data_IF_294523708664
#
_entry.id   IF_294523708664
#
_cell.length_a   1.000
_cell.length_b   1.000
_cell.length_c   1.000
_cell.angle_alpha   90.00
_cell.angle_beta   90.00
_cell.angle_gamma   90.00
#
_symmetry.space_group_name_H-M   'P 1'
#
loop_
_entity.id
_entity.type
_entity.pdbx_description
1 polymer ?
#
# COMPACT_ATOMS: atom_id res chain seq x y z
N UNK A 1 24.87 -6.58 6.30
CA UNK A 1 23.80 -6.30 5.32
C UNK A 1 22.94 -5.49 6.43
N UNK A 2 22.22 -3.89 6.78
CA UNK A 2 21.21 -3.51 7.32
C UNK A 2 20.39 -3.61 6.93
N UNK A 3 18.88 -3.84 7.43
CA UNK A 3 17.34 -4.19 7.32
C UNK A 3 16.77 -3.14 8.04
N UNK A 4 16.17 -2.01 7.39
CA UNK A 4 15.39 -1.74 8.51
C UNK A 4 14.08 -1.94 8.32
N UNK A 5 13.14 -2.10 9.02
CA UNK A 5 11.68 -2.48 9.36
C UNK A 5 10.60 -1.26 9.81
N UNK A 6 9.68 -1.18 9.03
CA UNK A 6 8.43 -0.75 9.09
C UNK A 6 7.13 -2.03 9.11
N UNK A 7 6.40 -1.68 10.11
CA UNK A 7 5.27 -2.55 10.03
C UNK A 7 4.26 -1.45 10.23
N UNK A 8 2.97 -1.64 9.24
CA UNK A 8 2.16 -0.92 9.07
C UNK A 8 0.79 -1.34 10.25
N UNK A 9 0.27 -0.49 11.21
CA UNK A 9 -0.56 -1.12 12.58
C UNK A 9 -1.51 -1.97 12.46
N UNK A 10 -2.56 -1.22 11.48
CA UNK A 10 -3.55 -1.73 10.84
C UNK A 10 -3.76 -3.43 10.15
N UNK A 11 -3.03 -3.33 8.90
CA UNK A 11 -2.94 -3.81 8.01
C UNK A 11 -1.97 -4.86 7.95
N UNK A 12 -1.32 -4.81 9.36
CA UNK A 12 0.10 -5.63 9.71
C UNK A 12 1.22 -5.61 8.00
N UNK A 13 0.84 -5.45 7.00
CA UNK A 13 1.83 -5.12 6.01
C UNK A 13 3.04 -4.62 6.55
N UNK A 14 4.44 -5.62 6.24
CA UNK A 14 5.49 -5.49 6.84
C UNK A 14 6.24 -5.03 5.45
N UNK A 15 7.01 -3.58 5.87
CA UNK A 15 7.92 -3.33 4.47
C UNK A 15 9.21 -2.96 4.90
N UNK A 16 10.24 -3.60 4.06
CA UNK A 16 11.83 -3.51 4.40
C UNK A 16 12.36 -2.80 3.79
N UNK A 17 13.37 -2.39 3.80
CA UNK A 17 14.54 -1.65 3.17
C UNK A 17 15.77 -1.95 3.69
N UNK A 18 16.73 -2.42 2.58
CA UNK A 18 18.49 -2.33 2.46
C UNK A 18 18.70 -1.10 2.27
N UNK A 19 20.00 -0.83 2.97
CA UNK A 19 20.72 0.16 2.44
C UNK A 19 21.42 -0.13 1.07
N UNK A 20 21.11 -0.60 -0.03
CA UNK A 20 21.87 -1.02 -1.59
C UNK A 20 20.67 -0.72 -2.00
N UNK A 21 19.48 -0.24 -1.90
CA UNK A 21 18.44 0.73 -2.19
C UNK A 21 17.31 -0.72 -2.41
N UNK A 22 17.62 -1.65 -1.92
CA UNK A 22 16.10 -2.95 -2.39
C UNK A 22 14.93 -2.79 -1.16
N UNK A 23 13.99 -3.39 -1.46
CA UNK A 23 12.63 -3.55 -0.36
C UNK A 23 12.18 -5.02 -0.99
N UNK A 24 10.94 -5.40 0.20
CA UNK A 24 10.35 -6.13 0.16
C UNK A 24 9.38 -5.40 0.75
N UNK A 25 7.53 -5.88 0.41
CA UNK A 25 6.46 -5.40 1.10
C UNK A 25 6.08 -6.07 1.07
N UNK A 26 4.99 -6.80 2.03
CA UNK A 26 4.54 -8.05 1.96
C UNK A 26 3.62 -8.23 3.25
N UNK A 27 2.55 -8.95 3.47
CA UNK A 27 1.89 -9.21 4.56
C UNK A 27 2.60 -10.06 5.20
N UNK A 28 2.19 -10.10 7.20
CA UNK A 28 3.49 -10.65 7.81
C UNK A 28 3.20 -12.37 7.41
N UNK A 29 1.89 -12.46 7.34
CA UNK A 29 2.33 -14.03 7.40
C UNK A 29 2.95 -14.93 5.66
N UNK A 30 3.26 -13.68 5.12
CA UNK A 30 4.05 -14.04 3.41
C UNK A 30 5.37 -13.87 3.91
N UNK A 31 5.46 -12.81 5.18
CA UNK A 31 6.99 -13.03 5.15
C UNK A 31 8.04 -14.17 5.33
N UNK A 32 8.78 -14.82 5.12
CA UNK A 32 9.73 -15.96 4.95
C UNK A 32 10.14 -15.79 6.72
N UNK A 33 10.68 -15.90 7.58
CA UNK A 33 11.75 -15.45 8.30
C UNK A 33 13.13 -15.51 7.89
N UNK A 34 13.62 -13.93 8.57
CA UNK A 34 14.94 -13.93 8.43
C UNK A 34 15.89 -14.09 8.00
N UNK A 35 15.64 -15.33 8.85
CA UNK A 35 17.54 -16.67 8.62
C UNK A 35 17.08 -17.34 6.76
N UNK A 36 16.12 -17.48 6.73
CA UNK A 36 15.63 -18.21 5.29
C UNK A 36 15.71 -17.56 4.21
N UNK A 37 16.07 -16.07 4.69
CA UNK A 37 15.48 -15.02 3.38
C UNK A 37 17.09 -14.91 2.56
N UNK A 38 17.00 -15.27 1.16
CA UNK A 38 18.42 -15.36 0.23
C UNK A 38 18.82 -13.58 0.20
N UNK A 39 19.82 -13.32 0.45
CA UNK A 39 20.46 -12.28 0.37
C UNK A 39 20.47 -11.49 -0.99
N UNK A 40 20.25 -11.94 -2.15
CA UNK A 40 20.28 -12.35 -3.13
C UNK A 40 19.75 -11.29 -4.34
N UNK A 41 19.94 -10.15 -5.33
CA UNK A 41 18.98 -9.40 -5.96
C UNK A 41 17.85 -10.24 -6.97
N UNK A 42 16.98 -9.71 -6.95
CA UNK A 42 15.60 -10.75 -7.98
C UNK A 42 15.43 -12.00 -7.44
N UNK A 43 15.32 -12.33 -5.47
CA UNK A 43 14.88 -12.87 -5.06
C UNK A 43 13.31 -12.52 -4.09
N UNK A 44 12.95 -12.63 -3.16
CA UNK A 44 11.87 -11.89 -2.51
C UNK A 44 12.10 -10.20 -2.72
N UNK A 45 13.54 -9.94 -2.77
CA UNK A 45 14.32 -8.51 -2.81
C UNK A 45 13.82 -7.83 -4.08
N UNK A 46 13.07 -6.28 -3.87
CA UNK A 46 13.00 -5.98 -5.37
C UNK A 46 13.62 -4.45 -5.23
N UNK A 47 13.93 -4.22 -6.88
CA UNK A 47 14.45 -2.84 -6.95
C UNK A 47 13.17 -1.83 -6.52
N UNK A 48 13.61 -0.12 -6.60
CA UNK A 48 12.60 0.41 -6.74
C UNK A 48 11.98 0.39 -8.40
N UNK A 49 10.86 0.40 -8.10
CA UNK A 49 10.29 0.33 -9.34
C UNK A 49 10.39 1.81 -10.42
N UNK A 50 10.13 1.70 -11.73
CA UNK A 50 11.28 2.76 -12.46
C UNK A 50 9.60 3.20 -12.92
N UNK A 51 8.69 3.86 -12.73
CA UNK A 51 7.51 4.04 -13.31
C UNK A 51 6.52 4.40 -12.03
N UNK A 52 5.08 5.30 -12.57
CA UNK A 52 4.61 5.70 -11.33
C UNK A 52 3.79 4.62 -10.56
N UNK A 53 4.41 3.32 -10.13
CA UNK A 53 3.65 2.11 -10.22
C UNK A 53 3.36 2.58 -8.24
N UNK A 54 1.99 2.70 -8.15
CA UNK A 54 1.42 1.98 -6.44
C UNK A 54 0.82 0.62 -6.50
N UNK A 55 1.59 0.15 -5.17
CA UNK A 55 0.81 -1.34 -4.99
C UNK A 55 -0.26 -1.05 -4.12
N UNK A 56 -1.31 -1.37 -4.22
CA UNK A 56 -2.43 -1.80 -2.64
C UNK A 56 -2.67 -3.06 -2.51
N UNK A 57 -2.86 -3.62 -1.18
CA UNK A 57 -2.90 -4.45 -0.01
C UNK A 57 -4.55 -4.20 0.36
N UNK A 58 -5.65 -5.07 0.38
CA UNK A 58 -6.66 -4.96 0.99
C UNK A 58 -6.61 -6.56 1.74
N UNK A 59 -7.81 -5.82 2.79
CA UNK A 59 -8.26 -7.00 3.90
C UNK A 59 -9.06 -8.48 3.08
N UNK A 60 -10.24 -8.38 2.17
CA UNK A 60 -10.76 -8.81 1.10
C UNK A 60 -11.08 -8.00 0.38
N UNK A 61 -11.50 -8.25 -0.86
CA UNK A 61 -11.82 -7.55 -2.13
C UNK A 61 -13.19 -6.48 -1.65
N UNK A 62 -13.04 -5.24 -2.56
CA UNK A 62 -13.67 -4.39 -2.10
C UNK A 62 -15.70 -4.70 -2.05
N UNK A 63 -16.36 -4.34 -1.14
CA UNK A 63 -17.72 -4.36 -0.68
C UNK A 63 -18.06 -6.43 -0.43
N UNK A 64 -16.90 -6.65 -0.13
CA UNK A 64 -17.24 -8.50 0.10
C UNK A 64 -17.57 -8.28 2.20
N UNK A 65 -16.97 -7.10 2.84
CA UNK A 65 -17.42 -6.80 3.96
C UNK A 65 -18.78 -5.55 4.09
N UNK A 66 -19.16 -6.34 5.21
CA UNK A 66 -20.55 -5.72 5.76
C UNK A 66 -19.74 -4.41 6.79
N UNK A 67 -18.30 -4.26 6.96
CA UNK A 67 -17.95 -3.18 7.84
C UNK A 67 -16.76 -2.53 7.10
N UNK A 68 -16.39 -1.33 7.54
CA UNK A 68 -14.66 -1.09 6.77
C UNK A 68 -14.28 -1.72 7.20
N UNK A 69 -13.28 -2.07 5.93
CA UNK A 69 -12.05 -2.87 6.30
C UNK A 69 -10.67 -1.80 6.45
N UNK A 70 -9.33 -2.79 6.30
CA UNK A 70 -8.10 -2.11 6.04
C UNK A 70 -8.03 -1.88 4.90
N UNK A 71 -7.12 -0.97 4.42
CA UNK A 71 -6.37 -0.57 3.17
C UNK A 71 -5.28 -0.34 3.21
N UNK A 72 -4.09 -1.07 2.98
CA UNK A 72 -2.81 -0.50 2.63
C UNK A 72 -2.31 0.07 1.72
N UNK A 73 -1.37 0.52 1.37
CA UNK A 73 -0.74 1.12 0.05
C UNK A 73 0.86 1.41 0.07
N UNK A 74 1.76 1.30 -0.95
CA UNK A 74 3.01 1.40 -0.90
C UNK A 74 3.62 1.97 -2.41
N UNK A 75 4.33 2.49 -2.35
CA UNK A 75 5.04 2.72 -3.61
C UNK A 75 6.75 3.66 -3.46
N UNK A 76 7.39 4.30 -4.44
CA UNK A 76 8.67 4.09 -4.04
C UNK A 76 8.64 5.86 -5.06
N UNK A 77 9.83 6.74 -4.02
CA UNK A 77 9.95 7.91 -4.29
C UNK A 77 11.44 8.63 -3.44
N UNK A 78 11.68 9.64 -4.28
CA UNK A 78 12.87 9.76 -3.66
C UNK A 78 12.76 10.08 -2.24
N UNK A 79 13.58 10.23 -1.60
CA UNK A 79 13.85 11.08 -0.06
C UNK A 79 13.42 12.71 -0.26
N UNK A 80 13.51 13.12 -1.49
CA UNK A 80 13.48 14.55 -1.22
C UNK A 80 11.71 15.11 -2.09
N UNK A 81 11.14 14.07 -2.30
CA UNK A 81 9.92 13.94 -2.99
C UNK A 81 9.19 13.61 -1.94
N UNK A 82 8.19 15.19 -1.66
CA UNK A 82 6.98 14.70 -0.68
C UNK A 82 6.31 14.11 -1.41
N UNK A 83 5.26 12.95 -0.92
CA UNK A 83 4.28 12.19 -0.97
C UNK A 83 2.81 12.74 0.18
N UNK A 84 1.70 13.14 -0.05
CA UNK A 84 0.78 12.83 0.47
C UNK A 84 -0.54 12.16 -0.11
N UNK A 85 -1.34 11.43 0.81
CA UNK A 85 -2.45 10.50 0.04
C UNK A 85 -3.53 10.94 1.13
N UNK A 86 -4.62 11.39 -0.13
CA UNK A 86 -5.79 11.64 -0.02
C UNK A 86 -6.81 10.66 -0.03
N UNK A 87 -7.99 10.51 0.91
CA UNK A 87 -8.72 9.85 0.52
C UNK A 87 -10.42 10.51 1.11
N UNK A 88 -11.02 9.82 -0.31
CA UNK A 88 -12.70 10.43 -0.40
C UNK A 88 -13.06 9.75 0.65
N UNK A 89 -14.05 11.15 1.59
CA UNK A 89 -14.86 11.21 2.72
C UNK A 89 -13.98 11.04 3.95
N UNK A 90 -12.71 10.85 3.85
CA UNK A 90 -12.30 10.26 5.11
C UNK A 90 -10.75 11.26 5.15
N UNK A 91 -10.25 11.51 6.51
CA UNK A 91 -8.84 11.81 6.68
C UNK A 91 -7.92 11.64 6.11
N UNK A 92 -6.50 12.36 5.86
CA UNK A 92 -5.88 11.65 5.38
C UNK A 92 -4.82 10.41 5.73
N UNK A 93 -4.58 9.62 5.54
CA UNK A 93 -3.51 8.10 6.08
C UNK A 93 -2.15 8.95 6.50
N UNK A 94 -1.76 8.94 7.47
CA UNK A 94 -0.42 9.27 7.55
C UNK A 94 0.85 8.45 7.17
N UNK A 95 1.36 9.19 6.41
CA UNK A 95 2.32 8.75 5.24
C UNK A 95 4.19 8.19 5.82
N UNK A 96 4.39 6.98 5.79
CA UNK A 96 5.48 6.47 6.53
C UNK A 96 6.57 6.52 5.47
N UNK A 97 7.62 6.31 5.63
CA UNK A 97 8.52 6.26 5.03
C UNK A 97 10.08 5.12 5.52
N UNK A 98 10.53 4.62 4.72
CA UNK A 98 11.85 3.93 5.15
C UNK A 98 12.50 4.16 3.80
N UNK A 99 13.62 4.03 4.07
CA UNK A 99 15.00 4.52 2.88
C UNK A 99 13.73 5.37 1.64
N UNK A 100 14.03 4.53 0.46
CA UNK A 100 13.17 4.94 -1.01
C UNK A 100 11.78 4.83 -1.37
N UNK A 101 11.12 3.47 -0.17
CA UNK A 101 9.43 3.29 0.23
C UNK A 101 8.77 3.89 1.35
N UNK A 102 8.09 4.66 0.45
CA UNK A 102 6.56 5.28 0.94
C UNK A 102 5.59 4.28 1.20
N UNK A 103 4.72 4.24 2.53
CA UNK A 103 3.88 3.30 2.70
C UNK A 103 2.82 4.32 3.50
N UNK A 104 1.17 4.13 3.12
CA UNK A 104 0.59 4.32 4.23
C UNK A 104 -0.64 3.02 4.64
N UNK A 105 -1.87 3.38 5.26
CA UNK A 105 -3.03 2.38 5.87
C UNK A 105 -4.23 3.32 6.40
N UNK A 106 -5.22 2.71 6.24
CA UNK A 106 -6.37 3.11 6.68
C UNK A 106 -7.84 2.33 6.78
N UNK A 107 -9.01 2.57 7.21
CA UNK A 107 -9.83 1.73 7.67
C UNK A 107 -10.98 2.66 6.88
N UNK A 108 -11.66 2.10 5.53
CA UNK A 108 -12.87 2.97 5.34
C UNK A 108 -14.04 1.68 4.68
N UNK A 109 -14.89 2.14 4.36
CA UNK A 109 -15.70 0.95 3.27
C UNK A 109 -14.97 1.43 1.91
N UNK A 110 -15.08 0.73 1.05
CA UNK A 110 -14.91 1.11 -0.66
C UNK A 110 -14.96 2.12 -0.46
N UNK A 111 -13.59 2.85 -1.63
CA UNK A 111 -13.30 4.29 -1.64
C UNK A 111 -12.30 4.46 -2.17
N UNK A 112 -11.86 5.85 -2.91
CA UNK A 112 -10.71 5.95 -3.27
C UNK A 112 -9.43 7.22 -2.61
N UNK A 113 -8.54 6.72 -3.38
CA UNK A 113 -7.54 7.50 -2.93
C UNK A 113 -6.24 7.99 -3.81
N UNK A 114 -6.34 9.72 -3.84
CA UNK A 114 -5.41 9.63 -4.62
C UNK A 114 -3.94 10.05 -4.08
N UNK A 115 -3.14 10.22 -4.82
CA UNK A 115 -1.36 9.99 -4.39
C UNK A 115 -1.33 11.28 -5.43
N UNK A 116 -0.62 12.45 -4.21
CA UNK A 116 -0.07 13.23 -4.82
C UNK A 116 1.22 13.43 -4.03
N UNK A 117 2.18 13.75 -5.61
CA UNK A 117 3.80 13.88 -5.49
C UNK A 117 4.00 15.47 -5.99
N UNK A 118 5.34 15.60 -5.46
CA UNK A 118 6.06 17.22 -5.33
C UNK A 118 6.31 16.97 -6.84
N UNK A 119 7.13 16.21 -7.72
CA UNK A 119 7.92 16.00 -8.84
C UNK A 119 6.82 15.83 -9.71
N UNK A 120 4.99 15.53 -9.26
CA UNK A 120 4.15 15.09 -10.76
C UNK A 120 2.96 16.53 -10.41
N UNK A 121 2.68 16.53 -11.48
CA UNK A 121 1.89 17.67 -11.65
C UNK A 121 0.19 17.21 -11.95
N UNK A 122 0.60 15.98 -11.40
CA UNK A 122 -1.14 15.30 -11.13
C UNK A 122 -1.19 14.00 -10.74
N UNK A 123 -2.13 14.44 -9.68
CA UNK A 123 -2.27 13.26 -8.78
C UNK A 123 -2.81 12.08 -9.48
N UNK A 124 -1.92 10.76 -9.12
CA UNK A 124 -2.48 9.59 -9.42
C UNK A 124 -3.53 8.66 -8.48
N UNK A 125 -4.83 8.52 -9.37
CA UNK A 125 -6.39 7.84 -8.81
C UNK A 125 -5.86 6.55 -8.57
N UNK A 126 -6.15 5.96 -7.07
CA UNK A 126 -6.40 4.35 -6.42
C UNK A 126 -7.49 4.45 -6.34
N UNK A 127 -7.99 2.91 -7.55
CA UNK A 127 -9.89 2.59 -6.52
C UNK A 127 -9.90 1.39 -5.85
N UNK A 128 -10.00 1.98 -4.24
CA UNK A 128 -10.55 0.41 -3.68
C UNK A 128 -12.27 0.52 -3.76
N UNK A 129 -12.48 -0.17 -5.39
CA UNK A 129 -13.86 -0.24 -5.01
C UNK A 129 -14.55 -1.58 -5.69
N UNK A 130 -15.72 -2.00 -5.82
CA UNK A 130 -16.12 -2.99 -6.17
C UNK A 130 -16.63 -2.93 -8.22
N UNK A 131 -15.57 -3.67 -8.61
CA UNK A 131 -15.60 -3.75 -9.53
C UNK A 131 -17.34 -4.31 -10.02
N UNK A 132 -17.68 -3.14 -10.86
CA UNK A 132 -18.94 -3.36 -11.87
C UNK A 132 -19.51 -4.59 -12.60
N UNK A 133 -18.57 -5.14 -13.25
CA UNK A 133 -18.90 -6.85 -13.56
C UNK A 133 -18.92 -7.86 -12.72
N UNK A 134 -18.80 -7.51 -11.42
CA UNK A 134 -19.26 -8.42 -10.23
C UNK A 134 -20.26 -8.23 -9.64
N UNK A 135 -21.30 -9.51 -9.85
CA UNK A 135 -22.58 -9.46 -9.20
C UNK A 135 -22.54 -8.47 -7.59
N UNK A 136 -23.70 -7.66 -7.33
CA UNK A 136 -23.97 -6.86 -5.99
C UNK A 136 -23.04 -7.94 -5.05
N UNK A 137 -22.63 -7.59 -3.99
CA UNK A 137 -22.28 -8.09 -2.61
C UNK A 137 -23.53 -8.52 -1.83
N UNK A 138 -23.82 -10.26 -1.65
CA UNK A 138 -25.15 -10.96 -1.36
C UNK A 138 -25.66 -9.97 -0.22
N UNK A 139 -25.51 -8.63 0.32
CA UNK A 139 -25.66 -7.60 1.42
C UNK A 139 -25.92 -6.52 0.51
N UNK A 140 -26.97 -5.82 0.60
CA UNK A 140 -27.60 -4.71 0.17
C UNK A 140 -26.56 -3.35 0.48
N UNK A 141 -26.32 -3.06 -0.34
CA UNK A 141 -26.01 -1.78 -1.05
C UNK A 141 -27.12 -0.55 -1.13
N UNK A 142 -27.22 0.22 0.10
CA UNK A 142 -28.15 1.06 -0.01
C UNK A 142 -28.34 2.10 -1.13
N UNK A 143 -29.10 1.78 -2.41
CA UNK A 143 -28.80 2.46 -3.22
C UNK A 143 -29.81 3.49 -2.99
N UNK A 144 -29.38 4.76 -2.41
CA UNK A 144 -30.17 6.06 -2.36
C UNK A 144 -30.59 6.63 -3.94
#
# INVERSE_FOLDING_TARGET
MNITTLVLEKSRVVVQWREDGMSYVAREEDLPRLEARPDTIGSIWHPPFTERQVVGFEEAPPGDLDRPSWWAMYGYADPEVQVTVTVDDQPDPIVHRIGLVWACEWISYPTRAHVHRSDWDTPDLIRFIRPEFLPPAPYPEHVR
#
